data_IF_149471069952
#
_entry.id   IF_149471069952
#
_cell.length_a   1.000
_cell.length_b   1.000
_cell.length_c   1.000
_cell.angle_alpha   90.00
_cell.angle_beta   90.00
_cell.angle_gamma   90.00
#
_symmetry.space_group_name_H-M   'P 1'
#
loop_
_entity.id
_entity.type
_entity.pdbx_description
1 polymer ?
#
# COMPACT_ATOMS: atom_id res chain seq x y z
N UNK A 1 -19.90 -17.37 -18.67
CA UNK A 1 -19.11 -17.18 -17.75
C UNK A 1 -19.79 -16.38 -16.31
N UNK A 2 -19.76 -17.75 -15.04
CA UNK A 2 -20.33 -16.70 -14.17
C UNK A 2 -19.41 -16.18 -13.45
N UNK A 3 -20.32 -14.46 -13.51
CA UNK A 3 -19.20 -13.41 -12.36
C UNK A 3 -18.70 -14.31 -11.30
N UNK A 4 -17.80 -14.50 -10.31
CA UNK A 4 -17.36 -14.87 -9.22
C UNK A 4 -17.97 -13.88 -8.22
N UNK A 5 -18.75 -14.52 -7.60
CA UNK A 5 -19.73 -14.28 -5.97
C UNK A 5 -18.29 -13.25 -5.60
N UNK A 6 -18.13 -12.18 -5.39
CA UNK A 6 -17.73 -11.33 -4.24
C UNK A 6 -18.05 -11.43 -2.83
N UNK A 7 -18.11 -12.63 -2.04
CA UNK A 7 -18.03 -12.56 -0.57
C UNK A 7 -17.67 -11.05 -0.50
N UNK A 8 -19.02 -10.28 0.18
CA UNK A 8 -18.58 -8.82 0.88
C UNK A 8 -17.69 -9.09 1.66
N UNK A 9 -16.04 -8.05 1.79
CA UNK A 9 -15.27 -8.57 2.73
C UNK A 9 -16.40 -7.86 4.09
N UNK A 10 -15.89 -8.84 5.32
CA UNK A 10 -16.24 -8.49 6.89
C UNK A 10 -15.66 -6.77 7.06
N UNK A 11 -16.16 -6.05 7.66
CA UNK A 11 -15.99 -5.06 8.46
C UNK A 11 -14.67 -4.74 9.07
N UNK A 12 -14.71 -5.78 9.29
CA UNK A 12 -13.36 -5.84 10.67
C UNK A 12 -11.61 -6.16 9.39
N UNK A 13 -12.28 -6.43 8.81
CA UNK A 13 -10.83 -6.67 7.42
C UNK A 13 -11.19 -5.25 6.84
N UNK A 14 -11.91 -4.57 6.31
CA UNK A 14 -12.13 -3.72 5.70
C UNK A 14 -11.27 -2.53 6.33
N UNK A 15 -11.57 -2.17 7.93
CA UNK A 15 -10.96 -1.82 8.54
C UNK A 15 -9.43 -1.80 8.85
N UNK A 16 -9.34 -3.09 8.97
CA UNK A 16 -8.07 -3.37 8.74
C UNK A 16 -6.94 -3.30 7.71
N UNK A 17 -7.66 -3.42 6.31
CA UNK A 17 -7.00 -2.89 4.95
C UNK A 17 -6.26 -1.50 5.22
N UNK A 18 -7.80 -0.33 5.57
CA UNK A 18 -8.12 0.99 5.50
C UNK A 18 -6.69 1.54 6.59
N UNK A 19 -6.43 0.38 7.59
CA UNK A 19 -5.79 1.48 8.61
C UNK A 19 -4.09 0.78 8.48
N UNK A 20 -3.65 -0.39 7.70
CA UNK A 20 -2.70 -0.50 7.33
C UNK A 20 -2.10 0.69 6.23
N UNK A 21 -3.32 0.83 4.89
CA UNK A 21 -2.86 2.03 3.95
C UNK A 21 -2.65 3.18 4.77
N UNK A 22 -3.42 3.63 5.82
CA UNK A 22 -3.09 4.62 6.62
C UNK A 22 -1.49 4.85 7.04
N UNK A 23 -1.11 3.98 7.74
CA UNK A 23 0.47 3.15 8.43
C UNK A 23 1.13 3.56 7.53
N UNK A 24 0.87 3.22 6.44
CA UNK A 24 2.10 3.16 5.04
C UNK A 24 2.28 4.79 5.00
N UNK A 25 0.99 5.72 4.73
CA UNK A 25 0.25 7.20 4.14
C UNK A 25 1.45 7.83 5.48
N UNK A 26 1.40 7.53 6.72
CA UNK A 26 2.05 8.24 7.69
C UNK A 26 3.63 8.25 7.81
N UNK A 27 4.01 7.23 7.07
CA UNK A 27 5.64 7.15 7.26
C UNK A 27 5.63 7.85 5.64
N UNK A 28 5.44 7.37 4.46
CA UNK A 28 5.24 8.16 3.68
C UNK A 28 5.07 9.91 3.55
N UNK A 29 4.34 10.42 4.78
CA UNK A 29 4.09 11.64 4.89
C UNK A 29 5.26 12.27 5.90
N UNK A 30 5.68 11.25 7.44
CA UNK A 30 6.93 11.57 7.84
C UNK A 30 8.32 11.84 7.17
N UNK A 31 8.38 10.74 5.81
CA UNK A 31 9.30 10.78 4.94
C UNK A 31 9.05 12.47 4.53
N UNK A 32 8.48 13.11 3.99
CA UNK A 32 7.96 14.21 3.15
C UNK A 32 8.30 15.44 3.99
N UNK A 33 7.68 15.35 5.54
CA UNK A 33 7.67 16.12 6.34
C UNK A 33 9.48 16.31 6.51
N UNK A 34 10.39 15.76 6.91
CA UNK A 34 11.68 15.94 6.96
C UNK A 34 12.57 15.86 5.91
N UNK A 35 12.07 15.95 4.35
CA UNK A 35 12.31 15.75 3.38
C UNK A 35 12.18 17.67 2.56
N UNK A 36 11.59 18.09 3.50
CA UNK A 36 11.56 19.28 2.84
C UNK A 36 9.85 19.33 1.96
N UNK A 37 8.92 18.51 1.38
CA UNK A 37 7.84 18.07 0.93
C UNK A 37 8.24 17.27 -0.29
N UNK A 38 9.57 16.66 -0.54
CA UNK A 38 10.07 15.55 -0.97
C UNK A 38 9.29 14.14 -0.52
N UNK A 39 8.70 13.71 -1.31
CA UNK A 39 8.28 12.19 -1.61
C UNK A 39 9.03 11.47 -2.00
N UNK A 40 9.35 9.86 -0.97
CA UNK A 40 10.26 9.18 -1.48
C UNK A 40 9.69 8.46 -3.19
N UNK A 41 10.98 8.32 -3.68
CA UNK A 41 10.90 7.40 -5.14
C UNK A 41 10.67 5.96 -4.89
N UNK A 42 10.64 5.43 -3.85
CA UNK A 42 10.92 4.32 -3.67
C UNK A 42 10.25 3.75 -2.10
N UNK A 43 10.03 2.48 -2.06
CA UNK A 43 9.34 1.52 -1.00
C UNK A 43 10.78 1.40 -0.50
N UNK A 44 11.82 1.38 -0.80
CA UNK A 44 13.01 0.81 -0.37
C UNK A 44 13.95 2.13 0.25
N UNK A 45 13.60 3.08 -0.34
CA UNK A 45 14.15 4.26 0.23
C UNK A 45 13.13 4.95 1.77
N UNK A 46 11.93 4.30 1.45
CA UNK A 46 11.07 5.04 2.47
C UNK A 46 11.55 3.50 4.02
N UNK A 47 11.76 2.48 3.88
CA UNK A 47 12.59 1.50 4.06
C UNK A 47 13.61 2.21 4.85
N UNK A 48 14.76 2.89 4.45
CA UNK A 48 15.74 3.17 5.15
C UNK A 48 15.67 4.32 5.91
N UNK A 49 14.53 5.23 5.10
CA UNK A 49 13.94 6.25 6.26
C UNK A 49 13.39 5.37 7.67
N UNK A 50 12.13 4.59 7.33
CA UNK A 50 12.17 4.45 8.54
C UNK A 50 12.90 3.76 9.68
N UNK A 51 14.06 2.95 9.06
CA UNK A 51 14.57 2.35 10.16
C UNK A 51 15.21 3.42 10.77
N UNK A 52 15.87 4.68 10.19
CA UNK A 52 16.65 5.24 10.48
C UNK A 52 16.02 6.35 11.49
N UNK A 53 14.86 6.56 10.95
CA UNK A 53 14.44 7.47 12.21
C UNK A 53 13.62 6.70 13.31
N UNK A 54 13.17 5.29 13.62
CA UNK A 54 12.80 4.19 14.37
C UNK A 54 10.80 5.09 13.46
N UNK A 55 10.61 4.95 12.61
CA UNK A 55 9.49 4.93 12.14
C UNK A 55 8.63 3.69 11.53
N UNK A 56 9.33 2.61 11.56
CA UNK A 56 8.75 1.50 11.40
C UNK A 56 7.13 1.23 11.85
N UNK A 57 7.12 0.71 11.22
CA UNK A 57 5.37 0.53 11.82
C UNK A 57 5.07 -0.75 11.20
N UNK A 58 4.54 -1.59 12.84
CA UNK A 58 4.56 -3.46 12.90
C UNK A 58 2.88 -3.16 11.99
N UNK A 59 2.50 -3.97 11.37
CA UNK A 59 1.09 -4.47 10.75
C UNK A 59 1.58 -6.35 10.35
N UNK A 60 -0.36 -6.33 10.52
CA UNK A 60 -0.73 -7.51 9.72
C UNK A 60 -1.59 -8.09 9.04
N UNK A 61 -1.14 -8.45 7.43
CA UNK A 61 -1.78 -8.86 6.30
C UNK A 61 -3.31 -9.15 6.90
N UNK A 62 -4.22 -9.27 6.89
CA UNK A 62 -5.76 -9.58 7.03
C UNK A 62 -5.80 -10.79 6.25
N UNK A 63 -5.20 -11.16 5.10
CA UNK A 63 -5.51 -12.33 4.15
C UNK A 63 -4.59 -13.38 4.72
N UNK A 64 -3.15 -13.44 4.51
CA UNK A 64 -2.47 -14.20 4.80
C UNK A 64 -1.73 -14.74 5.81
N UNK A 65 -2.06 -13.40 6.91
CA UNK A 65 -1.75 -13.24 8.62
C UNK A 65 -0.13 -13.14 8.36
N UNK A 66 0.43 -13.08 7.33
CA UNK A 66 1.88 -12.41 7.41
C UNK A 66 2.02 -10.69 8.33
N UNK A 67 3.15 -10.73 9.25
CA UNK A 67 3.28 -9.42 10.30
C UNK A 67 4.40 -9.10 9.93
N UNK A 68 4.91 -8.00 10.04
CA UNK A 68 6.27 -7.42 9.71
C UNK A 68 5.83 -5.69 10.07
N UNK A 69 6.76 -5.40 9.13
CA UNK A 69 6.84 -3.76 8.98
C UNK A 69 6.48 -3.68 7.57
N UNK A 70 5.56 -1.88 7.93
CA UNK A 70 4.26 -1.78 6.78
C UNK A 70 5.41 -1.59 5.14
N UNK A 71 6.76 -1.52 5.39
CA UNK A 71 7.32 -0.95 4.70
C UNK A 71 8.44 -2.31 3.39
N UNK A 72 7.84 -3.66 4.19
CA UNK A 72 8.34 -4.79 3.58
C UNK A 72 7.45 -5.48 2.29
N UNK A 73 8.48 -5.62 1.55
CA UNK A 73 7.96 -6.36 0.61
C UNK A 73 6.74 -7.59 0.43
N UNK A 74 6.35 -8.21 1.47
CA UNK A 74 5.93 -9.22 2.19
C UNK A 74 4.61 -8.24 2.02
N UNK A 75 4.47 -7.22 2.79
CA UNK A 75 3.53 -6.46 2.99
C UNK A 75 3.02 -5.08 2.17
N UNK A 76 3.70 -4.54 1.39
CA UNK A 76 3.64 -3.65 0.03
C UNK A 76 4.89 -3.87 -0.92
N UNK A 77 4.07 -3.69 -1.99
CA UNK A 77 4.51 -3.92 -3.46
C UNK A 77 4.89 -2.72 -4.27
N UNK A 78 6.14 -2.24 -4.38
CA UNK A 78 6.28 -1.03 -5.07
C UNK A 78 6.22 -1.26 -6.73
N UNK A 79 5.28 -0.12 -7.07
CA UNK A 79 5.18 -0.04 -8.57
C UNK A 79 5.19 1.25 -9.23
N UNK A 80 6.12 1.61 -8.61
CA UNK A 80 7.17 2.77 -9.19
C UNK A 80 7.14 2.66 -10.39
N UNK A 81 7.94 1.71 -10.87
CA UNK A 81 8.95 1.18 -11.94
C UNK A 81 8.26 0.14 -12.54
N UNK A 82 7.66 -0.97 -11.65
CA UNK A 82 7.44 -2.40 -12.01
C UNK A 82 5.59 -2.41 -11.73
N UNK A 83 4.68 -2.25 -13.32
CA UNK A 83 3.85 -2.76 -12.67
C UNK A 83 3.51 -4.11 -12.30
N UNK A 84 2.33 -4.28 -11.38
CA UNK A 84 2.09 -6.15 -10.92
C UNK A 84 0.47 -6.40 -11.85
N UNK A 85 0.52 -7.75 -11.82
CA UNK A 85 -0.73 -8.29 -12.76
C UNK A 85 -1.59 -8.21 -11.01
N UNK A 86 -2.98 -8.04 -11.21
CA UNK A 86 -4.18 -8.21 -10.53
C UNK A 86 -5.09 -10.08 -10.63
N UNK A 87 -5.24 -10.35 -9.16
CA UNK A 87 -5.51 -11.21 -9.65
C UNK A 87 -4.36 -12.38 -9.21
N UNK A 88 -3.34 -11.88 -8.60
CA UNK A 88 -2.21 -12.96 -8.36
C UNK A 88 -2.37 -13.28 -6.67
N UNK A 89 -2.71 -14.44 -6.50
CA UNK A 89 -3.01 -14.90 -5.13
C UNK A 89 -1.67 -14.42 -4.03
N UNK A 90 -0.43 -14.17 -4.52
CA UNK A 90 0.94 -13.74 -3.94
C UNK A 90 0.87 -12.10 -3.53
N UNK A 91 -0.12 -11.65 -4.08
CA UNK A 91 0.05 -10.71 -3.45
C UNK A 91 -1.81 -10.33 -2.89
N UNK A 92 -2.13 -11.41 -2.60
CA UNK A 92 -3.50 -10.72 -1.65
C UNK A 92 -3.28 -10.16 -0.43
N UNK A 93 -3.86 -9.07 -0.31
CA UNK A 93 -3.50 -8.15 1.12
C UNK A 93 -2.69 -7.26 0.93
N UNK A 94 -1.53 -7.22 0.17
CA UNK A 94 -0.69 -6.05 -0.27
C UNK A 94 -1.28 -4.90 -0.29
N UNK A 95 -0.45 -4.09 -0.02
CA UNK A 95 -0.80 -2.77 -0.80
C UNK A 95 0.44 -2.32 -1.39
N UNK A 96 0.17 -1.65 -2.64
CA UNK A 96 0.64 -1.00 -3.58
C UNK A 96 0.84 0.29 -3.34
N UNK A 97 2.34 0.67 -3.64
CA UNK A 97 3.15 1.98 -3.47
C UNK A 97 3.50 2.57 -4.84
N UNK A 98 2.89 3.72 -5.13
CA UNK A 98 3.66 4.48 -6.51
C UNK A 98 4.11 5.70 -5.90
N UNK A 99 4.97 6.02 -6.84
CA UNK A 99 6.00 7.74 -6.55
C UNK A 99 4.87 8.24 -8.11
N UNK A 100 4.43 9.17 -7.85
CA UNK A 100 4.15 10.21 -8.80
C UNK A 100 5.36 10.94 -9.35
N UNK A 101 5.64 10.80 -10.63
CA UNK A 101 6.71 11.81 -10.89
C UNK A 101 6.25 12.79 -12.62
N UNK A 102 6.60 13.86 -12.26
CA UNK A 102 7.12 14.86 -13.11
C UNK A 102 8.64 14.94 -13.66
N UNK A 103 8.72 14.26 -14.28
CA UNK A 103 10.25 13.56 -15.18
C UNK A 103 10.89 12.82 -13.85
N UNK A 104 12.13 14.18 -13.60
CA UNK A 104 12.95 12.81 -12.83
C UNK A 104 12.46 13.47 -11.19
N UNK A 105 11.52 14.23 -11.39
CA UNK A 105 11.03 14.30 -9.56
C UNK A 105 9.76 13.87 -9.44
N UNK A 106 10.27 13.68 -8.30
CA UNK A 106 9.09 12.95 -7.37
C UNK A 106 7.80 14.08 -6.96
N UNK A 107 6.77 14.56 -7.39
CA UNK A 107 5.73 15.07 -7.03
C UNK A 107 4.34 14.72 -6.05
N UNK A 108 4.68 13.38 -5.75
CA UNK A 108 3.21 13.06 -5.39
C UNK A 108 3.73 11.57 -4.97
N UNK A 109 2.32 10.88 -4.38
CA UNK A 109 2.66 9.51 -4.41
C UNK A 109 1.38 8.81 -4.26
N UNK A 110 0.75 7.48 -4.43
CA UNK A 110 -0.30 6.53 -4.56
C UNK A 110 -0.28 5.40 -3.55
N UNK A 111 -1.09 5.41 -2.65
CA UNK A 111 -1.08 3.92 -2.05
C UNK A 111 -2.85 3.16 -2.43
N UNK A 112 -2.49 2.23 -2.82
CA UNK A 112 -3.78 0.97 -2.79
C UNK A 112 -3.65 -0.22 -2.18
N UNK A 113 -4.67 -0.73 -2.12
CA UNK A 113 -4.68 -2.28 -0.95
C UNK A 113 -5.06 -3.20 -2.45
N UNK A 114 -4.77 -4.18 -2.25
CA UNK A 114 -5.54 -5.72 -2.65
C UNK A 114 -6.02 -6.19 -2.15
N UNK A 115 -7.25 -7.47 -2.64
CA UNK A 115 -7.98 -7.93 -1.42
C UNK A 115 -7.72 -9.31 -1.34
N UNK A 116 -8.57 -9.65 -0.39
CA UNK A 116 -7.90 -11.44 -0.66
C UNK A 116 -7.72 -12.11 -1.47
N UNK A 117 -7.59 -11.95 -2.73
CA UNK A 117 -7.52 -12.70 -4.41
C UNK A 117 -6.23 -11.76 -4.96
N UNK A 118 -5.80 -10.93 -4.61
CA UNK A 118 -5.05 -9.87 -5.35
C UNK A 118 -5.17 -8.97 -6.17
N UNK A 119 -6.82 -8.55 -6.14
CA UNK A 119 -7.27 -7.89 -6.98
C UNK A 119 -7.17 -6.17 -6.20
N UNK A 120 -7.88 -5.39 -7.06
CA UNK A 120 -7.85 -3.73 -6.19
C UNK A 120 -9.17 -4.24 -5.49
N UNK A 121 -8.34 -3.68 -4.24
CA UNK A 121 -9.91 -3.27 -3.14
C UNK A 121 -10.63 -1.81 -3.35
N UNK A 122 -11.86 -2.37 -3.80
CA UNK A 122 -12.94 -1.17 -3.71
C UNK A 122 -13.71 -1.53 -2.62
N UNK A 123 -14.09 -0.14 -2.68
CA UNK A 123 -15.08 -0.18 -1.85
C UNK A 123 -16.45 0.02 -1.81
N UNK A 124 -17.68 0.27 -1.13
CA UNK A 124 -18.69 -0.36 -1.34
C UNK A 124 -19.50 0.71 -2.63
N UNK A 125 -18.68 1.38 -2.94
CA UNK A 125 -19.64 2.01 -4.46
C UNK A 125 -18.88 1.19 -5.83
N UNK A 126 -18.01 0.56 -5.79
CA UNK A 126 -16.85 -0.14 -6.32
C UNK A 126 -16.47 0.65 -7.01
N UNK A 127 -15.54 2.03 -6.35
CA UNK A 127 -14.35 2.44 -6.47
C UNK A 127 -13.19 1.98 -5.87
N UNK A 128 -11.97 2.01 -6.71
CA UNK A 128 -10.54 1.27 -6.11
C UNK A 128 -10.22 2.43 -5.13
N UNK A 129 -10.06 1.61 -3.37
CA UNK A 129 -9.94 2.45 -2.38
C UNK A 129 -8.46 2.75 -2.43
N UNK A 130 -8.10 3.85 -2.82
CA UNK A 130 -6.78 4.75 -3.05
C UNK A 130 -6.23 6.07 -2.08
N UNK A 131 -5.35 5.90 -1.13
CA UNK A 131 -4.73 7.55 -0.70
C UNK A 131 -3.93 7.97 -1.28
N UNK A 132 -3.48 9.14 -1.61
CA UNK A 132 -2.42 10.13 -2.22
C UNK A 132 -2.11 11.60 -1.97
N UNK A 133 -1.46 11.90 -2.96
CA UNK A 133 -1.34 13.46 -3.36
C UNK A 133 -0.84 13.46 -4.44
#
# INVERSE_FOLDING_TARGET
ATAPSTTALDEATVKKIRNNARSLQTVVEGFALDHGGAYPASIRELEAYAVANAANVAVTNPFTGIAGFITDQDLTLDISETAVDEGVADNAGKLLYQANTAGTLVTGYMIAALDGQGYLFKETDGVPFTLGV
#
